data_IF_666726060209
#
_entry.id   IF_666726060209
#
_cell.length_a   1.000
_cell.length_b   1.000
_cell.length_c   1.000
_cell.angle_alpha   90.00
_cell.angle_beta   90.00
_cell.angle_gamma   90.00
#
_symmetry.space_group_name_H-M   'P 1'
#
loop_
_entity.id
_entity.type
_entity.pdbx_description
1 polymer ?
#
# COMPACT_ATOMS: atom_id res chain seq x y z
N UNK A 1 9.77 -87.90 16.37
CA UNK A 1 9.11 -87.45 17.05
C UNK A 1 9.54 -86.17 17.26
N UNK A 2 8.60 -85.33 17.38
CA UNK A 2 7.89 -84.04 17.93
C UNK A 2 9.55 -82.43 17.28
N UNK A 3 9.50 -82.28 16.35
CA UNK A 3 10.20 -80.59 16.46
C UNK A 3 8.95 -79.47 17.18
N UNK A 4 9.34 -78.96 17.84
CA UNK A 4 8.97 -77.76 18.84
C UNK A 4 9.34 -76.43 17.81
N UNK A 5 8.39 -75.37 17.64
CA UNK A 5 8.77 -74.38 16.54
C UNK A 5 8.71 -73.19 18.30
N UNK A 6 9.71 -72.18 17.55
CA UNK A 6 10.09 -71.13 19.01
C UNK A 6 8.44 -70.44 18.49
N UNK A 7 8.39 -69.41 19.97
CA UNK A 7 7.44 -68.51 20.33
C UNK A 7 7.07 -67.52 19.61
N UNK A 8 6.04 -67.23 19.50
CA UNK A 8 5.53 -66.49 18.48
C UNK A 8 5.82 -65.15 19.15
N UNK A 9 6.61 -63.95 18.69
CA UNK A 9 6.39 -62.71 18.85
C UNK A 9 5.17 -62.05 18.71
N UNK A 10 4.57 -62.07 19.65
CA UNK A 10 3.42 -60.83 19.25
C UNK A 10 4.23 -59.42 19.91
N UNK A 11 4.59 -59.22 18.35
CA UNK A 11 4.51 -57.56 17.93
C UNK A 11 3.39 -57.29 18.47
N UNK A 12 2.81 -56.41 19.22
CA UNK A 12 1.89 -55.71 19.22
C UNK A 12 2.73 -54.54 18.44
N UNK A 13 1.85 -54.62 17.43
CA UNK A 13 1.34 -53.37 16.86
C UNK A 13 0.64 -52.30 17.44
N UNK A 14 1.15 -51.39 18.06
CA UNK A 14 0.38 -50.55 18.44
C UNK A 14 0.12 -50.07 17.52
N UNK A 15 -0.96 -50.15 17.08
CA UNK A 15 -2.28 -49.30 15.62
C UNK A 15 -2.38 -48.10 16.38
N UNK A 16 -1.62 -47.05 16.15
CA UNK A 16 -1.31 -45.78 16.81
C UNK A 16 -1.91 -45.41 15.58
N UNK A 17 -3.30 -45.29 15.89
CA UNK A 17 -4.13 -43.90 15.45
C UNK A 17 -3.65 -43.43 13.94
N UNK A 18 -4.44 -44.01 13.02
CA UNK A 18 -4.45 -43.31 11.44
C UNK A 18 -5.01 -41.73 11.79
N UNK A 19 -6.05 -41.50 12.62
CA UNK A 19 -6.40 -40.64 13.07
C UNK A 19 -5.39 -39.19 13.34
N UNK A 20 -4.03 -39.33 13.50
CA UNK A 20 -3.19 -38.34 14.10
C UNK A 20 -2.92 -37.58 12.41
N UNK A 21 -2.43 -38.49 11.79
CA UNK A 21 -1.97 -37.91 10.38
C UNK A 21 -2.89 -37.50 9.44
N UNK A 22 -3.89 -37.64 9.71
CA UNK A 22 -5.21 -37.15 8.90
C UNK A 22 -5.52 -35.49 9.39
N UNK A 23 -5.34 -35.37 10.51
CA UNK A 23 -5.40 -33.89 11.44
C UNK A 23 -4.33 -32.84 11.02
N UNK A 24 -3.52 -33.58 10.72
CA UNK A 24 -1.95 -32.39 10.35
C UNK A 24 -1.97 -32.23 8.82
N UNK A 25 -2.76 -33.09 8.06
CA UNK A 25 -2.73 -33.00 6.36
C UNK A 25 -4.33 -31.91 6.52
N UNK A 26 -5.73 -31.98 7.55
CA UNK A 26 -6.88 -31.00 7.46
C UNK A 26 -6.37 -29.67 7.74
N UNK A 27 -5.11 -29.67 8.40
CA UNK A 27 -5.00 -28.33 9.20
C UNK A 27 -3.80 -27.29 7.81
N UNK A 28 -3.10 -28.07 7.36
CA UNK A 28 -2.19 -27.34 6.64
C UNK A 28 -2.74 -27.12 5.15
N UNK A 29 -4.19 -27.72 4.68
CA UNK A 29 -4.95 -27.65 3.41
C UNK A 29 -5.40 -26.70 3.69
N UNK A 30 -6.05 -26.16 4.93
CA UNK A 30 -6.63 -25.05 5.58
C UNK A 30 -5.89 -23.75 5.39
N UNK A 31 -4.73 -23.80 6.14
CA UNK A 31 -3.62 -22.99 5.88
C UNK A 31 -3.09 -22.49 4.11
N UNK A 32 -3.24 -23.29 3.38
CA UNK A 32 -2.83 -22.98 1.64
C UNK A 32 -3.66 -22.71 1.18
N UNK A 33 -5.37 -22.95 1.24
CA UNK A 33 -6.25 -22.49 1.26
C UNK A 33 -6.98 -21.07 1.47
N UNK A 34 -6.44 -20.77 2.61
CA UNK A 34 -6.64 -19.33 3.40
C UNK A 34 -5.72 -18.53 2.24
N UNK A 35 -4.35 -18.47 2.24
CA UNK A 35 -3.64 -17.93 1.80
C UNK A 35 -3.70 -17.65 0.54
N UNK A 36 -4.13 -18.56 -0.28
CA UNK A 36 -4.78 -18.62 -2.20
C UNK A 36 -6.19 -17.14 -1.98
N UNK A 37 -6.74 -17.61 -0.88
CA UNK A 37 -8.08 -15.96 -0.63
C UNK A 37 -7.54 -14.54 -0.52
N UNK A 38 -6.61 -15.40 0.49
CA UNK A 38 -5.70 -13.53 0.97
C UNK A 38 -5.05 -13.21 -0.49
N UNK A 39 -4.08 -14.06 -1.04
CA UNK A 39 -3.62 -13.44 -2.04
C UNK A 39 -4.24 -13.05 -3.14
N UNK A 40 -5.35 -13.69 -3.56
CA UNK A 40 -6.26 -12.72 -4.65
C UNK A 40 -7.12 -11.66 -4.33
N UNK A 41 -7.89 -11.76 -2.91
CA UNK A 41 -8.15 -10.21 -2.60
C UNK A 41 -6.87 -9.19 -2.17
N UNK A 42 -5.93 -9.73 -2.14
CA UNK A 42 -4.57 -8.24 -2.46
C UNK A 42 -4.44 -7.86 -4.05
N UNK A 43 -4.32 -8.84 -4.84
CA UNK A 43 -4.40 -8.36 -6.27
C UNK A 43 -5.73 -7.96 -6.61
N UNK A 44 -6.83 -8.23 -6.48
CA UNK A 44 -7.68 -7.05 -6.87
C UNK A 44 -7.76 -6.16 -5.83
N UNK A 45 -7.16 -5.82 -4.88
CA UNK A 45 -6.73 -4.72 -4.13
C UNK A 45 -6.00 -3.65 -4.79
N UNK A 46 -4.86 -4.32 -5.20
CA UNK A 46 -4.01 -3.79 -6.02
C UNK A 46 -4.43 -3.11 -7.95
N UNK A 47 -4.93 -4.30 -8.31
CA UNK A 47 -6.02 -3.81 -9.53
C UNK A 47 -6.94 -2.37 -9.41
N UNK A 48 -7.37 -2.19 -8.45
CA UNK A 48 -8.52 -1.14 -7.98
C UNK A 48 -7.70 0.41 -7.47
N UNK A 49 -6.52 0.06 -7.38
CA UNK A 49 -5.61 1.19 -6.54
C UNK A 49 -4.78 1.40 -7.77
N UNK A 50 -4.64 1.23 -9.03
CA UNK A 50 -3.69 0.94 -9.95
C UNK A 50 -4.19 1.59 -11.37
N UNK A 51 -4.39 2.99 -11.22
CA UNK A 51 -5.37 3.13 -12.88
C UNK A 51 -5.02 2.82 -14.09
N UNK A 52 -3.75 1.69 -14.56
CA UNK A 52 -3.39 1.22 -15.65
C UNK A 52 -3.50 -0.05 -15.58
N UNK A 53 -4.06 -1.01 -14.82
CA UNK A 53 -3.84 -2.62 -14.06
C UNK A 53 -5.59 -2.79 -14.64
N UNK A 54 -5.63 -3.89 -15.51
CA UNK A 54 -6.70 -3.96 -15.74
C UNK A 54 -7.10 -5.67 -15.23
N UNK A 55 -8.63 -5.51 -15.72
CA UNK A 55 -8.82 -6.76 -14.56
C UNK A 55 -8.16 -7.91 -15.48
N UNK A 56 -8.38 -7.84 -16.52
CA UNK A 56 -7.42 -9.22 -17.14
C UNK A 56 -5.51 -9.52 -16.91
N UNK A 57 -5.13 -8.62 -17.00
CA UNK A 57 -3.87 -8.42 -16.34
C UNK A 57 -3.07 -9.81 -15.53
N UNK A 58 -2.02 -10.43 -15.81
CA UNK A 58 -1.30 -11.27 -15.30
C UNK A 58 -0.82 -11.23 -13.97
N UNK A 59 -0.40 -11.94 -13.33
CA UNK A 59 0.06 -11.45 -11.86
C UNK A 59 1.26 -10.30 -11.74
N UNK A 60 2.39 -10.89 -13.24
CA UNK A 60 3.41 -10.34 -13.20
C UNK A 60 3.11 -8.77 -13.67
N UNK A 61 2.44 -9.19 -15.00
CA UNK A 61 1.72 -7.54 -15.31
C UNK A 61 1.20 -6.51 -14.33
N UNK A 62 0.55 -6.74 -13.66
CA UNK A 62 -0.02 -6.17 -12.48
C UNK A 62 0.60 -5.66 -12.27
N UNK A 63 1.81 -6.55 -11.25
CA UNK A 63 3.38 -6.08 -10.60
C UNK A 63 3.80 -4.91 -11.30
N UNK A 64 4.04 -5.55 -12.67
CA UNK A 64 4.71 -4.04 -13.48
C UNK A 64 4.12 -2.82 -13.70
N UNK A 65 2.64 -3.18 -12.88
CA UNK A 65 2.18 -1.93 -13.70
C UNK A 65 1.82 -0.95 -12.37
N UNK A 66 1.93 -1.94 -11.34
CA UNK A 66 2.10 -1.32 -10.05
C UNK A 66 3.73 -0.59 -9.69
N UNK A 67 4.84 -1.27 -9.85
CA UNK A 67 5.99 -0.42 -9.66
C UNK A 67 5.90 0.85 -10.74
N UNK A 68 5.17 1.30 -11.61
CA UNK A 68 4.94 1.95 -12.80
C UNK A 68 4.45 3.36 -12.56
N UNK A 69 3.11 2.73 -11.47
CA UNK A 69 2.67 3.92 -11.09
C UNK A 69 3.23 4.38 -9.44
N UNK A 70 4.03 3.49 -9.37
CA UNK A 70 4.61 4.26 -7.39
C UNK A 70 5.99 5.07 -8.18
N UNK A 71 6.46 4.99 -9.23
CA UNK A 71 7.41 5.46 -9.98
C UNK A 71 6.94 7.21 -10.37
N UNK A 72 5.74 6.72 -10.86
CA UNK A 72 5.08 7.92 -11.12
C UNK A 72 4.79 9.05 -10.39
N UNK A 73 3.90 8.09 -9.58
CA UNK A 73 3.18 9.35 -7.94
C UNK A 73 5.43 9.74 -7.38
N UNK A 74 6.08 9.36 -6.86
CA UNK A 74 7.30 9.56 -6.56
C UNK A 74 7.56 10.65 -7.04
N UNK A 75 7.79 10.63 -8.60
CA UNK A 75 8.05 11.99 -9.67
C UNK A 75 7.41 13.10 -9.34
N UNK A 76 5.95 12.63 -9.56
CA UNK A 76 5.18 13.93 -8.85
C UNK A 76 5.49 14.68 -7.77
N UNK A 77 5.88 13.87 -6.37
CA UNK A 77 5.97 14.38 -5.04
C UNK A 77 7.46 15.26 -5.27
N UNK A 78 8.32 14.78 -6.12
CA UNK A 78 9.69 15.40 -6.05
C UNK A 78 9.53 16.77 -7.06
N UNK A 79 8.47 16.77 -7.91
CA UNK A 79 8.44 18.02 -9.03
C UNK A 79 7.45 18.77 -7.97
N UNK A 80 6.70 18.51 -7.41
CA UNK A 80 5.56 19.27 -6.78
C UNK A 80 6.64 19.85 -5.17
N UNK A 81 7.36 19.26 -4.96
CA UNK A 81 8.04 20.23 -4.13
C UNK A 81 9.39 21.02 -4.39
N UNK A 82 9.91 20.90 -5.85
CA UNK A 82 11.06 21.73 -6.13
C UNK A 82 10.04 22.61 -6.71
N UNK A 83 8.91 22.71 -7.34
CA UNK A 83 7.74 23.63 -7.96
C UNK A 83 7.53 24.64 -6.50
N UNK A 84 7.07 24.33 -5.29
CA UNK A 84 6.83 24.46 -3.81
C UNK A 84 8.07 25.40 -3.44
N UNK A 85 9.25 24.76 -3.87
CA UNK A 85 10.87 25.32 -3.46
C UNK A 85 10.98 26.80 -4.06
N UNK A 86 10.53 26.72 -6.09
CA UNK A 86 10.78 27.64 -6.47
C UNK A 86 9.22 28.42 -6.42
N UNK A 87 8.43 28.56 -5.77
CA UNK A 87 7.36 29.54 -5.44
C UNK A 87 7.90 30.57 -5.10
N UNK A 88 8.30 31.50 -5.15
CA UNK A 88 8.84 33.04 -4.53
C UNK A 88 7.98 33.36 -3.23
N UNK A 89 9.20 33.18 -1.88
CA UNK A 89 8.43 33.09 -0.52
C UNK A 89 6.93 33.70 -0.62
N UNK A 90 5.99 33.00 0.47
CA UNK A 90 4.86 33.79 0.23
C UNK A 90 5.06 34.98 0.62
N UNK A 91 4.33 35.79 -0.43
CA UNK A 91 4.44 37.19 -0.51
C UNK A 91 4.72 38.02 1.10
N UNK A 92 5.72 38.37 0.86
CA UNK A 92 6.29 38.90 2.59
C UNK A 92 5.38 39.67 3.20
N UNK A 93 4.96 39.76 4.27
CA UNK A 93 3.81 40.15 4.60
C UNK A 93 3.71 41.75 5.14
N UNK A 94 5.89 42.03 4.61
CA UNK A 94 6.18 43.68 4.57
C UNK A 94 5.83 44.31 3.57
N UNK A 95 5.60 43.42 2.28
CA UNK A 95 5.44 43.72 0.47
C UNK A 95 3.47 44.20 1.08
N UNK A 96 2.74 43.10 1.83
CA UNK A 96 1.70 43.50 1.76
C UNK A 96 1.29 44.37 2.28
N UNK A 97 1.93 45.21 3.76
CA UNK A 97 1.88 46.25 4.72
C UNK A 97 2.62 47.37 3.77
N UNK A 98 3.75 47.37 3.22
CA UNK A 98 3.96 48.50 2.08
C UNK A 98 2.66 48.94 1.15
N UNK A 99 2.16 48.16 0.44
CA UNK A 99 1.04 47.95 -0.25
C UNK A 99 -0.24 48.94 0.19
N UNK A 100 -0.50 48.29 1.27
CA UNK A 100 -1.64 49.14 2.57
C UNK A 100 -1.38 50.54 2.85
N UNK A 101 0.16 50.78 3.66
CA UNK A 101 0.08 52.09 3.79
C UNK A 101 0.62 53.08 2.57
N UNK A 102 1.03 52.64 1.32
CA UNK A 102 0.73 53.67 0.23
C UNK A 102 -0.63 53.90 -0.40
N UNK A 103 -1.99 52.87 0.22
CA UNK A 103 -3.67 53.00 0.08
C UNK A 103 -3.68 54.59 0.87
N UNK A 104 -3.19 53.72 2.19
CA UNK A 104 -3.43 55.51 3.11
C UNK A 104 -3.25 56.65 3.14
N UNK A 105 -1.98 56.46 2.43
CA UNK A 105 -1.10 58.16 1.85
C UNK A 105 -1.95 58.66 0.82
N UNK A 106 -2.37 57.31 -0.45
CA UNK A 106 -3.09 57.90 -1.40
C UNK A 106 -4.81 58.60 -1.29
N UNK A 107 -5.32 57.85 -0.33
CA UNK A 107 -6.62 58.07 -0.08
C UNK A 107 -6.58 60.13 0.43
N UNK A 108 -5.78 60.04 1.51
CA UNK A 108 -5.66 61.66 2.21
C UNK A 108 -5.11 62.86 1.46
N UNK A 109 -4.46 62.55 0.34
CA UNK A 109 -4.26 63.42 -0.44
C UNK A 109 -5.39 63.98 -1.55
N UNK A 110 -5.95 63.04 -1.93
CA UNK A 110 -7.34 63.45 -2.96
C UNK A 110 -8.31 63.99 -2.10
N UNK A 111 -8.24 63.69 -0.72
CA UNK A 111 -9.33 64.72 -0.15
C UNK A 111 -9.04 65.95 0.94
N UNK A 112 -7.68 66.11 0.39
CA UNK A 112 -6.96 67.22 1.11
C UNK A 112 -7.04 68.35 -0.26
N UNK A 113 -7.27 67.93 -1.30
CA UNK A 113 -7.69 68.55 -2.38
C UNK A 113 -9.03 69.35 -3.12
N UNK A 114 -9.96 68.61 -2.32
CA UNK A 114 -11.46 68.75 -2.68
C UNK A 114 -11.52 70.40 -1.30
N UNK A 115 -11.14 70.82 -0.81
CA UNK A 115 -11.12 71.28 0.13
C UNK A 115 -10.25 72.74 0.32
N UNK A 116 -9.76 73.11 -0.79
CA UNK A 116 -8.49 73.92 -1.30
C UNK A 116 -9.32 75.08 -2.53
#
# INVERSE_FOLDING_TARGET
MRSTPPPSETRHFVEMDSGFHRTMRKSKVNKAARERVERRKTMAKLQKMVPTAKANDSPLELLIHVMEYISALQRQLEEDDMESENRAPPADVSELSQIFANFSTSFNLMSQKQHA
#
